data_IF_224197957632
#
_entry.id   IF_224197957632
#
_cell.length_a   1.000
_cell.length_b   1.000
_cell.length_c   1.000
_cell.angle_alpha   90.00
_cell.angle_beta   90.00
_cell.angle_gamma   90.00
#
_symmetry.space_group_name_H-M   'P 1'
#
loop_
_entity.id
_entity.type
_entity.pdbx_description
1 polymer ?
#
# COMPACT_ATOMS: atom_id res chain seq x y z
N UNK A 1 15.93 11.69 -15.09
CA UNK A 1 15.22 12.16 -13.63
C UNK A 1 13.74 12.10 -13.96
N UNK A 2 13.31 11.29 -13.33
CA UNK A 2 11.29 10.51 -13.15
C UNK A 2 10.97 11.46 -12.06
N UNK A 3 11.39 12.16 -11.08
CA UNK A 3 10.80 12.53 -10.19
C UNK A 3 10.52 14.17 -10.06
N UNK A 4 9.85 14.18 -9.77
CA UNK A 4 8.48 15.45 -9.70
C UNK A 4 9.37 16.78 -8.47
N UNK A 5 9.72 15.97 -7.64
CA UNK A 5 9.83 16.85 -6.28
C UNK A 5 11.47 16.46 -6.20
N UNK A 6 11.85 17.19 -4.92
CA UNK A 6 13.61 17.24 -4.41
C UNK A 6 13.20 15.70 -3.75
N UNK A 7 14.22 14.67 -4.42
CA UNK A 7 14.80 13.72 -3.86
C UNK A 7 14.90 13.63 -1.99
N UNK A 8 15.04 14.53 -1.55
CA UNK A 8 15.62 14.81 -0.18
C UNK A 8 14.05 14.70 0.66
N UNK A 9 12.37 15.22 -0.05
CA UNK A 9 11.88 15.19 0.47
C UNK A 9 10.99 13.96 -0.14
N UNK A 10 11.57 12.90 -0.53
CA UNK A 10 10.60 11.94 -1.17
C UNK A 10 11.12 10.65 0.41
N UNK A 11 10.57 9.97 0.39
CA UNK A 11 10.78 8.75 0.70
C UNK A 11 10.54 7.61 -0.24
N UNK A 12 11.76 6.65 -0.39
CA UNK A 12 11.92 5.69 -1.27
C UNK A 12 11.93 4.40 -0.43
N UNK A 13 11.25 3.41 -1.55
CA UNK A 13 10.77 1.76 -0.62
C UNK A 13 11.18 1.40 -2.33
N UNK A 14 11.89 0.00 -2.20
CA UNK A 14 12.35 -0.52 -3.12
C UNK A 14 11.53 -1.85 -2.90
N UNK A 15 10.93 -2.55 -4.30
CA UNK A 15 10.44 -3.69 -4.10
C UNK A 15 11.11 -4.82 -3.28
N UNK A 16 10.38 -5.96 -3.13
CA UNK A 16 11.08 -7.30 -2.34
C UNK A 16 12.10 -7.72 -2.64
N UNK A 17 11.53 -8.16 -4.35
CA UNK A 17 12.01 -8.93 -5.06
C UNK A 17 13.20 -8.20 -5.72
N UNK A 18 13.98 -7.22 -5.78
CA UNK A 18 15.16 -6.40 -5.71
C UNK A 18 16.19 -7.13 -6.50
N UNK A 19 16.55 -7.34 -7.35
CA UNK A 19 17.91 -8.17 -7.53
C UNK A 19 18.60 -7.18 -8.37
N UNK A 20 20.10 -6.62 -7.93
CA UNK A 20 21.18 -6.43 -8.37
C UNK A 20 21.66 -6.62 -9.81
N UNK A 21 21.83 -5.45 -10.85
CA UNK A 21 21.75 -5.62 -12.09
C UNK A 21 20.74 -5.79 -12.93
N UNK A 22 19.15 -6.03 -12.10
CA UNK A 22 18.05 -5.74 -12.92
C UNK A 22 17.42 -4.98 -12.45
N UNK A 23 16.26 -4.21 -13.69
CA UNK A 23 15.06 -3.65 -13.68
C UNK A 23 14.20 -3.91 -12.38
N UNK A 24 14.10 -2.94 -11.49
CA UNK A 24 13.25 -2.74 -9.92
C UNK A 24 12.04 -1.53 -9.83
N UNK A 25 11.05 -1.75 -8.96
CA UNK A 25 10.12 -1.17 -8.78
C UNK A 25 10.54 -0.27 -7.67
N UNK A 26 10.49 1.02 -7.81
CA UNK A 26 10.67 1.69 -6.64
C UNK A 26 9.54 3.00 -6.53
N UNK A 27 8.81 2.63 -5.36
CA UNK A 27 7.80 3.62 -4.91
C UNK A 27 8.14 4.57 -4.16
N UNK A 28 7.96 5.48 -4.48
CA UNK A 28 7.91 6.91 -3.95
C UNK A 28 7.27 7.64 -3.11
N UNK A 29 7.17 8.61 -2.27
CA UNK A 29 5.83 8.92 -1.51
C UNK A 29 6.38 10.28 -0.47
N UNK A 30 5.63 11.19 -0.40
CA UNK A 30 5.97 12.81 0.63
C UNK A 30 6.67 12.14 1.66
N UNK A 31 7.72 12.53 2.28
CA UNK A 31 8.44 12.05 3.61
C UNK A 31 7.63 12.58 4.60
N UNK A 32 7.50 14.07 4.67
CA UNK A 32 6.93 14.63 5.59
C UNK A 32 5.32 13.99 5.85
N UNK A 33 4.46 13.58 4.95
CA UNK A 33 3.26 13.19 4.57
C UNK A 33 3.19 12.25 5.73
N UNK A 34 4.11 10.98 5.06
CA UNK A 34 4.32 9.66 5.66
C UNK A 34 4.39 9.93 7.34
N UNK A 35 5.17 10.54 7.22
CA UNK A 35 5.69 10.72 9.27
C UNK A 35 4.21 11.10 9.46
N UNK A 36 3.96 12.32 9.28
CA UNK A 36 2.72 12.72 10.03
C UNK A 36 1.13 11.44 10.00
N UNK A 37 1.22 10.46 8.95
CA UNK A 37 0.28 9.49 9.47
C UNK A 37 0.68 8.68 10.43
N UNK A 38 2.34 8.44 10.49
CA UNK A 38 2.49 7.49 11.60
C UNK A 38 2.31 8.09 12.47
N UNK A 39 2.87 9.11 13.01
CA UNK A 39 2.98 9.98 14.65
C UNK A 39 1.96 9.84 15.43
N UNK A 40 0.60 9.90 14.73
CA UNK A 40 -0.39 9.71 15.90
C UNK A 40 -0.75 8.31 16.49
N UNK A 41 0.03 6.95 15.29
CA UNK A 41 -0.38 5.96 16.15
C UNK A 41 0.72 5.77 17.24
N UNK A 42 2.13 6.08 16.46
CA UNK A 42 3.22 6.01 17.86
C UNK A 42 2.67 7.27 19.38
N UNK A 43 2.09 7.88 18.93
CA UNK A 43 1.82 8.87 20.13
C UNK A 43 0.65 7.96 20.98
N UNK A 44 0.09 7.16 20.04
CA UNK A 44 -0.83 6.39 21.25
C UNK A 44 -0.17 4.58 21.65
N UNK A 45 1.43 5.02 21.87
CA UNK A 45 1.86 3.23 21.71
C UNK A 45 1.85 2.53 20.85
N UNK A 46 0.87 2.53 19.86
CA UNK A 46 1.24 1.79 18.50
C UNK A 46 2.25 1.86 17.94
N UNK A 47 3.23 0.98 17.93
CA UNK A 47 4.39 1.51 17.04
C UNK A 47 4.08 0.82 15.44
N UNK A 48 4.42 1.29 14.91
CA UNK A 48 4.35 0.62 13.16
C UNK A 48 5.72 -0.51 12.74
N UNK A 49 5.02 -1.20 12.75
CA UNK A 49 6.01 -2.25 11.96
C UNK A 49 6.10 -2.94 10.72
N UNK A 50 4.77 -2.02 9.75
CA UNK A 50 5.08 -1.84 8.14
C UNK A 50 4.17 -1.53 7.92
N UNK A 51 4.43 -1.09 7.16
CA UNK A 51 3.58 -0.05 5.74
C UNK A 51 4.03 -0.31 4.78
N UNK A 52 2.39 -0.76 4.28
CA UNK A 52 2.24 -1.45 3.06
C UNK A 52 1.52 -0.36 2.10
N UNK A 53 1.68 -0.64 0.62
CA UNK A 53 0.52 0.10 -0.27
C UNK A 53 -0.53 -0.53 -0.25
N UNK A 54 -1.34 0.52 -0.76
CA UNK A 54 -2.56 -0.22 -0.88
C UNK A 54 -2.64 -0.93 -2.40
N UNK A 55 -1.82 -0.54 -3.23
CA UNK A 55 -1.87 -1.05 -4.53
C UNK A 55 -0.41 -1.26 -4.94
N UNK A 56 0.06 -2.39 -5.80
CA UNK A 56 1.56 -2.85 -6.20
C UNK A 56 1.27 -2.98 -7.63
N UNK A 57 2.12 -3.13 -8.30
CA UNK A 57 2.97 -3.94 -9.85
C UNK A 57 2.27 -5.08 -9.64
N UNK A 58 1.49 -5.39 -10.54
CA UNK A 58 1.72 -7.20 -10.47
C UNK A 58 2.86 -7.80 -10.40
N UNK A 59 3.22 -8.66 -9.84
CA UNK A 59 4.56 -9.88 -9.70
C UNK A 59 3.04 -11.30 -9.94
N UNK A 60 4.37 -11.79 -10.96
CA UNK A 60 3.97 -12.90 -11.18
C UNK A 60 4.26 -14.16 -12.12
N UNK A 61 4.13 -15.30 -12.82
CA UNK A 61 4.30 -15.76 -13.99
C UNK A 61 3.30 -15.06 -15.25
N UNK A 62 4.34 -14.94 -16.34
CA UNK A 62 3.11 -14.41 -17.26
C UNK A 62 1.92 -15.44 -17.97
N UNK A 63 1.16 -14.95 -17.98
CA UNK A 63 0.89 -13.70 -18.36
C UNK A 63 0.02 -13.29 -17.07
N UNK A 64 0.40 -12.11 -16.66
CA UNK A 64 -0.40 -11.65 -15.37
C UNK A 64 -1.16 -10.80 -15.38
N UNK A 65 -2.47 -11.04 -15.38
CA UNK A 65 -4.10 -10.24 -15.58
C UNK A 65 -3.55 -8.88 -14.99
N UNK A 66 -3.92 -7.84 -15.69
CA UNK A 66 -3.92 -6.93 -14.78
C UNK A 66 -5.50 -6.37 -13.87
N UNK A 67 -5.37 -6.14 -13.06
CA UNK A 67 -6.53 -5.95 -12.25
C UNK A 67 -7.19 -4.27 -11.90
N UNK A 68 -8.64 -4.18 -11.94
CA UNK A 68 -8.78 -2.46 -11.91
C UNK A 68 -9.47 -2.56 -10.68
N UNK A 69 -9.34 -1.51 -10.43
CA UNK A 69 -10.16 -1.36 -9.21
C UNK A 69 -10.94 0.32 -9.53
N UNK A 70 -12.29 0.60 -8.96
CA UNK A 70 -12.99 1.65 -8.93
C UNK A 70 -13.66 1.88 -7.55
N UNK A 71 -12.69 3.11 -7.06
CA UNK A 71 -12.62 3.21 -5.57
C UNK A 71 -13.60 4.75 -5.33
N UNK A 72 -13.58 5.02 -4.16
CA UNK A 72 -14.52 6.43 -3.89
C UNK A 72 -16.80 6.21 -4.06
N UNK A 73 -17.00 7.39 -4.44
CA UNK A 73 -18.32 7.12 -4.31
C UNK A 73 -18.67 8.02 -5.73
N UNK A 74 -20.22 8.38 -5.93
CA UNK A 74 -21.10 8.75 -6.39
C UNK A 74 -20.58 10.15 -7.26
N UNK A 75 -19.71 10.89 -6.33
CA UNK A 75 -19.48 12.14 -6.63
C UNK A 75 -17.74 12.31 -7.05
N UNK A 76 -17.36 11.44 -6.22
CA UNK A 76 -15.19 11.23 -6.23
C UNK A 76 -15.20 9.94 -6.78
N UNK A 77 -15.01 9.30 -7.79
CA UNK A 77 -14.66 8.09 -7.79
C UNK A 77 -13.27 7.71 -8.62
N UNK A 78 -12.56 7.00 -8.35
CA UNK A 78 -11.13 6.91 -9.19
C UNK A 78 -10.79 5.27 -9.56
N UNK A 79 -10.61 5.25 -10.82
CA UNK A 79 -9.72 3.99 -11.55
C UNK A 79 -8.30 3.73 -11.26
N UNK A 80 -8.59 2.84 -10.44
CA UNK A 80 -6.99 1.97 -10.67
C UNK A 80 -6.71 1.21 -11.46
N UNK A 81 -5.39 1.13 -12.09
CA UNK A 81 -5.16 -0.07 -12.62
C UNK A 81 -3.60 -0.79 -11.82
N UNK A 82 -3.64 -1.92 -11.62
CA UNK A 82 -2.38 -2.39 -11.36
C UNK A 82 -2.30 -3.31 -12.90
N UNK A 83 -0.97 -3.40 -12.91
CA UNK A 83 -0.49 -4.49 -14.02
C UNK A 83 1.15 -4.36 -13.44
N UNK A 84 1.87 -5.21 -14.39
CA UNK A 84 3.31 -5.47 -14.32
C UNK A 84 4.11 -4.28 -14.75
N UNK A 85 3.50 -3.31 -15.24
CA UNK A 85 4.14 -1.71 -15.82
C UNK A 85 3.87 -1.09 -14.70
N UNK A 86 2.89 -1.45 -13.63
CA UNK A 86 3.02 -0.22 -12.60
C UNK A 86 1.51 -0.39 -12.05
N UNK A 87 1.48 0.90 -11.32
CA UNK A 87 -0.08 1.50 -10.59
C UNK A 87 -0.37 3.02 -11.31
N UNK A 88 -1.17 2.49 -11.95
CA UNK A 88 -1.81 3.93 -12.71
C UNK A 88 -3.14 4.32 -11.53
N UNK A 89 -3.37 5.50 -11.33
CA UNK A 89 -4.88 5.94 -10.25
C UNK A 89 -5.25 7.38 -11.36
N UNK A 90 -6.72 6.92 -11.93
CA UNK A 90 -7.03 7.79 -12.62
C UNK A 90 -8.84 8.29 -12.21
N UNK A 91 -9.18 9.71 -12.41
CA UNK A 91 -10.34 9.91 -12.21
C UNK A 91 -11.48 8.70 -13.11
N UNK A 92 -12.40 8.42 -12.48
CA UNK A 92 -13.35 7.68 -12.99
C UNK A 92 -14.06 8.41 -13.80
N UNK A 93 -13.81 8.18 -15.30
CA UNK A 93 -14.26 9.29 -16.55
C UNK A 93 -13.72 8.44 -17.46
N UNK A 94 -14.97 8.45 -19.11
CA UNK A 94 -15.09 7.93 -20.31
C UNK A 94 -13.34 8.08 -20.64
N UNK A 95 -13.04 9.24 -20.46
CA UNK A 95 -11.67 9.40 -21.26
C UNK A 95 -10.88 8.75 -21.04
N UNK A 96 -10.61 8.69 -19.28
CA UNK A 96 -9.62 7.27 -18.83
C UNK A 96 -9.65 6.06 -19.02
N UNK A 97 -10.87 5.88 -19.28
CA UNK A 97 -11.41 4.28 -19.80
C UNK A 97 -10.99 3.77 -21.04
N UNK A 98 -11.33 5.11 -22.36
CA UNK A 98 -10.78 4.97 -23.14
C UNK A 98 -9.04 5.11 -23.29
N UNK A 99 -8.41 5.69 -22.72
CA UNK A 99 -7.12 5.74 -22.79
C UNK A 99 -6.61 4.35 -22.35
N UNK A 100 -7.38 4.13 -21.23
CA UNK A 100 -6.47 2.24 -20.57
C UNK A 100 -7.04 1.07 -21.28
N UNK A 101 -8.27 1.28 -22.30
CA UNK A 101 -9.56 0.46 -22.68
C UNK A 101 -8.55 -0.23 -24.50
N UNK A 102 -7.39 1.05 -24.61
CA UNK A 102 -6.54 0.23 -25.92
C UNK A 102 -5.55 -0.80 -25.46
N UNK A 103 -5.67 -1.29 -24.18
CA UNK A 103 -4.44 -2.13 -23.48
C UNK A 103 -5.32 -3.62 -23.85
N UNK A 104 -4.60 -4.62 -25.05
CA UNK A 104 -5.21 -5.70 -24.97
C UNK A 104 -5.82 -6.42 -23.82
N UNK A 105 -5.54 -5.66 -23.07
CA UNK A 105 -5.27 -7.25 -21.54
C UNK A 105 -6.63 -6.20 -21.01
N UNK A 106 -7.11 -5.12 -21.29
CA UNK A 106 -8.50 -4.59 -20.30
C UNK A 106 -9.21 -5.52 -20.60
N UNK A 107 -9.63 -6.09 -21.57
CA UNK A 107 -11.11 -6.95 -21.65
C UNK A 107 -10.93 -8.32 -20.42
N UNK A 108 -9.46 -8.90 -20.31
CA UNK A 108 -9.37 -9.93 -19.41
C UNK A 108 -9.21 -9.89 -17.65
N UNK A 109 -8.74 -8.30 -17.57
CA UNK A 109 -8.90 -7.55 -16.47
C UNK A 109 -9.75 -8.10 -15.04
N UNK A 110 -9.28 -8.80 -13.91
CA UNK A 110 -10.46 -8.37 -12.73
C UNK A 110 -10.84 -7.11 -12.75
N UNK A 111 -12.48 -6.55 -12.55
CA UNK A 111 -12.58 -5.82 -12.16
C UNK A 111 -13.47 -5.74 -10.79
N UNK A 112 -12.93 -4.75 -9.76
CA UNK A 112 -13.42 -4.60 -8.47
C UNK A 112 -13.82 -3.28 -8.55
N UNK A 113 -15.13 -3.13 -7.40
CA UNK A 113 -15.82 -1.83 -7.06
C UNK A 113 -16.12 -1.82 -6.11
N UNK A 114 -15.75 -0.52 -4.94
CA UNK A 114 -16.87 0.14 -3.63
C UNK A 114 -17.92 -0.03 -3.73
N UNK A 115 -18.66 -0.39 -2.78
CA UNK A 115 -19.84 -0.19 -2.91
C UNK A 115 -20.71 0.71 -2.99
N UNK A 116 -19.83 2.18 -3.12
CA UNK A 116 -20.70 3.07 -3.55
C UNK A 116 -20.14 3.84 -5.06
N UNK A 117 -19.25 3.29 -5.45
CA UNK A 117 -19.03 3.57 -6.69
C UNK A 117 -19.60 2.20 -8.05
N UNK A 118 -20.23 1.29 -7.44
CA UNK A 118 -20.73 -0.10 -8.59
C UNK A 118 -21.15 0.75 -9.41
N UNK A 119 -22.21 1.58 -9.30
CA UNK A 119 -23.08 2.24 -10.19
C UNK A 119 -22.46 2.82 -11.31
N UNK A 120 -21.27 3.91 -10.99
CA UNK A 120 -20.40 4.64 -12.06
C UNK A 120 -19.52 4.07 -12.57
N UNK A 121 -18.97 3.38 -12.04
CA UNK A 121 -18.30 2.09 -11.97
C UNK A 121 -18.62 1.22 -13.20
N UNK A 122 -19.72 0.70 -13.74
CA UNK A 122 -20.51 -0.06 -14.54
C UNK A 122 -21.36 0.95 -15.78
N UNK A 123 -21.34 1.90 -15.28
CA UNK A 123 -21.74 2.74 -16.37
C UNK A 123 -20.79 3.54 -17.31
N UNK A 124 -19.47 3.47 -16.80
CA UNK A 124 -18.45 3.73 -17.32
C UNK A 124 -17.65 3.14 -17.76
N UNK A 125 -17.43 2.11 -17.42
CA UNK A 125 -16.85 0.97 -18.40
C UNK A 125 -17.21 0.14 -18.80
N UNK A 126 -18.63 -0.39 -18.71
CA UNK A 126 -19.69 -0.79 -19.45
C UNK A 126 -19.40 -2.27 -19.57
N UNK A 127 -18.81 -2.50 -17.99
CA UNK A 127 -18.39 -4.03 -17.52
C UNK A 127 -19.12 -4.07 -15.89
N UNK A 128 -19.63 -4.94 -15.55
CA UNK A 128 -19.95 -5.81 -14.00
C UNK A 128 -19.16 -5.49 -12.96
N UNK A 129 -18.68 -4.64 -12.11
CA UNK A 129 -17.41 -4.90 -11.28
C UNK A 129 -17.79 -6.09 -10.67
N UNK A 130 -16.76 -6.84 -9.72
CA UNK A 130 -17.00 -7.68 -8.22
C UNK A 130 -16.80 -6.78 -7.30
N UNK A 131 -17.93 -6.96 -6.57
CA UNK A 131 -18.01 -5.45 -4.96
C UNK A 131 -17.00 -6.02 -3.92
N UNK A 132 -16.52 -5.40 -3.93
CA UNK A 132 -15.06 -5.37 -3.08
C UNK A 132 -15.06 -3.65 -1.91
N UNK A 133 -15.53 -4.26 -0.24
CA UNK A 133 -15.07 -3.36 0.25
C UNK A 133 -13.32 -2.99 0.45
N UNK A 134 -13.54 -1.87 1.06
CA UNK A 134 -12.06 -1.28 1.42
C UNK A 134 -11.29 -1.75 2.44
N UNK A 135 -11.97 -2.85 3.29
CA UNK A 135 -11.46 -3.50 4.60
C UNK A 135 -11.20 -4.57 3.96
N UNK A 136 -11.64 -4.87 3.13
CA UNK A 136 -11.49 -6.38 2.08
C UNK A 136 -10.07 -6.18 1.54
N UNK A 137 -9.63 -5.33 1.15
CA UNK A 137 -8.97 -4.94 0.04
C UNK A 137 -7.39 -4.46 1.28
N UNK A 138 -7.38 -3.82 2.14
CA UNK A 138 -6.85 -3.42 2.79
C UNK A 138 -5.97 -4.87 3.91
N UNK A 139 -6.70 -5.62 4.10
CA UNK A 139 -6.75 -7.20 4.28
C UNK A 139 -5.84 -8.35 3.34
N UNK A 140 -6.08 -7.84 2.19
CA UNK A 140 -5.62 -8.43 1.30
C UNK A 140 -4.03 -7.71 1.04
N UNK A 141 -3.75 -6.64 0.55
CA UNK A 141 -2.76 -5.44 0.78
C UNK A 141 -1.85 -5.74 2.07
N UNK A 142 -2.01 -6.26 3.20
CA UNK A 142 -1.33 -6.70 4.40
C UNK A 142 -0.77 -7.83 4.36
N UNK A 143 -1.03 -8.54 3.33
CA UNK A 143 -0.09 -9.64 2.73
C UNK A 143 1.03 -9.98 1.51
N UNK A 144 1.06 -8.54 1.22
CA UNK A 144 2.09 -8.17 0.27
C UNK A 144 3.74 -8.27 0.46
N UNK A 145 4.29 -8.84 -0.10
CA UNK A 145 5.67 -8.44 0.70
C UNK A 145 6.26 -7.21 0.37
N UNK A 146 5.68 -6.48 0.37
CA UNK A 146 5.97 -4.79 -0.08
C UNK A 146 5.99 -4.27 1.16
N UNK A 147 6.81 -3.28 1.59
CA UNK A 147 6.90 -3.07 2.91
C UNK A 147 7.80 -1.22 2.98
N UNK A 148 7.12 -0.04 2.74
CA UNK A 148 7.95 1.13 3.42
C UNK A 148 8.56 0.99 4.22
N UNK A 149 8.51 0.20 4.93
CA UNK A 149 9.35 0.52 6.22
C UNK A 149 10.95 0.24 6.31
N UNK A 150 11.07 0.93 5.16
CA UNK A 150 12.90 0.54 5.32
C UNK A 150 13.42 2.14 5.26
N UNK A 151 14.78 2.19 4.96
CA UNK A 151 15.82 3.56 4.99
C UNK A 151 16.09 4.12 6.84
N UNK A 152 15.02 4.78 6.84
CA UNK A 152 15.09 5.95 7.90
C UNK A 152 13.56 5.72 8.90
N UNK A 153 12.85 4.88 8.29
CA UNK A 153 11.52 4.47 8.68
C UNK A 153 11.69 2.71 9.53
N UNK A 154 13.13 2.23 8.64
CA UNK A 154 13.30 0.76 9.12
C UNK A 154 13.65 0.67 10.75
N UNK A 155 14.18 1.69 11.59
CA UNK A 155 14.85 1.27 12.63
C UNK A 155 13.55 2.22 13.56
N UNK A 156 12.54 2.97 13.40
CA UNK A 156 11.55 3.76 14.17
C UNK A 156 10.60 2.26 15.16
N UNK A 157 10.46 1.43 14.17
CA UNK A 157 9.35 -0.04 14.93
C UNK A 157 10.20 -0.89 15.39
N UNK A 158 11.90 -1.08 15.17
CA UNK A 158 12.32 -2.44 15.66
C UNK A 158 13.04 -1.72 16.91
N UNK A 159 13.22 -0.81 16.61
CA UNK A 159 14.23 -0.21 18.15
C UNK A 159 13.12 0.39 19.36
N UNK A 160 11.81 0.89 18.73
CA UNK A 160 10.99 1.09 20.06
C UNK A 160 10.27 -0.53 20.29
N UNK A 161 10.16 -1.76 19.73
CA UNK A 161 9.74 -2.68 20.18
C UNK A 161 10.89 -3.69 21.12
N UNK A 162 12.45 -3.37 20.31
CA UNK A 162 13.20 -3.77 21.38
C UNK A 162 13.23 -3.17 22.61
N UNK A 163 13.03 -1.46 22.54
CA UNK A 163 13.25 -0.64 23.82
C UNK A 163 12.03 -1.14 24.99
N UNK A 164 10.61 -1.45 24.27
CA UNK A 164 9.50 -2.09 25.49
C UNK A 164 9.60 -3.01 25.59
N UNK A 165 10.39 -4.12 24.42
CA UNK A 165 10.70 -5.48 25.41
C UNK A 165 11.70 -5.85 26.86
N UNK A 166 12.95 -4.56 26.48
CA UNK A 166 13.84 -4.08 27.38
C UNK A 166 13.33 -3.70 28.47
N UNK A 167 11.76 -2.31 28.55
CA UNK A 167 11.34 -2.26 29.60
C UNK A 167 10.57 -2.86 30.04
N UNK A 168 9.87 -3.81 29.63
CA UNK A 168 8.72 -4.89 29.92
C UNK A 168 9.43 -5.97 30.59
N UNK A 169 11.30 -6.34 30.26
CA UNK A 169 12.10 -7.26 30.95
C UNK A 169 12.53 -6.73 32.47
N UNK A 170 12.58 -5.39 31.95
CA UNK A 170 13.36 -4.68 33.38
C UNK A 170 12.29 -4.79 34.69
N UNK A 171 11.02 -4.07 34.46
CA UNK A 171 9.83 -4.52 35.27
C UNK A 171 9.57 -5.85 35.99
N UNK A 172 9.37 -6.75 34.95
CA UNK A 172 9.71 -8.37 35.42
C UNK A 172 10.39 -8.48 36.23
N UNK A 173 11.69 -8.22 35.77
CA UNK A 173 13.06 -8.73 36.99
C UNK A 173 13.12 -8.00 38.02
N UNK A 174 12.45 -6.56 38.14
CA UNK A 174 12.83 -5.80 39.21
C UNK A 174 11.86 -5.05 40.34
N UNK A 175 10.55 -5.93 39.60
CA UNK A 175 9.30 -5.62 40.45
C UNK A 175 8.95 -6.36 41.49
N UNK A 176 8.95 -5.51 43.06
CA UNK A 176 9.14 -6.46 44.09
C UNK A 176 8.04 -7.75 44.33
N UNK A 177 6.94 -7.56 43.59
CA UNK A 177 5.95 -8.63 43.26
C UNK A 177 6.38 -10.14 42.32
N UNK A 178 7.11 -10.24 42.10
CA UNK A 178 8.06 -11.05 41.50
C UNK A 178 9.30 -11.70 42.32
N UNK A 179 9.34 -11.43 43.46
CA UNK A 179 10.76 -11.29 44.67
C UNK A 179 10.39 -13.05 44.83
N UNK A 180 9.31 -13.65 45.12
CA UNK A 180 9.33 -15.31 45.49
C UNK A 180 8.98 -16.21 44.15
N UNK A 181 9.33 -15.86 42.79
CA UNK A 181 9.84 -16.47 41.74
C UNK A 181 11.20 -16.55 41.29
N UNK A 182 12.24 -16.03 42.20
CA UNK A 182 13.58 -16.45 42.20
C UNK A 182 14.00 -17.72 42.60
#
# INVERSE_FOLDING_TARGET
DRLLDEPSNLHLAISPHAQAGQPLWVAACDKAWLKAAIAPLEAAGRPVSRIVPEFTPSEGVDPVMPTLHALGDSTQAWLVRSNTQGVLALPLQAAAVQALANDASWQQASFFAEPAAVASAEAIVGRQPQVQQATQRWVQSSQTAWDFAQFDLANSGRQRSAKKLGDAWRKLVHAPQWRPAR
#
